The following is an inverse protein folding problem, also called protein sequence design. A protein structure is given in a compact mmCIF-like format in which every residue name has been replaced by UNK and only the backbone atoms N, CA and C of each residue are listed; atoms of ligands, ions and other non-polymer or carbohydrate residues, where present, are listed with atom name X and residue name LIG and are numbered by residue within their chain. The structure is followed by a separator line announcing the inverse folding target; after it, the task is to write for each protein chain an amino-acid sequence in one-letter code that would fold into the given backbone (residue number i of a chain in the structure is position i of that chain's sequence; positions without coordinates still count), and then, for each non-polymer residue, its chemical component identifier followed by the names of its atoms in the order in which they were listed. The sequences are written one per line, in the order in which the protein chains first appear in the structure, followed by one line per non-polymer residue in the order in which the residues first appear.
data_IF_944654430637
#
_entry.id   IF_944654430637
#
_cell.length_a   1.000
_cell.length_b   1.000
_cell.length_c   1.000
_cell.angle_alpha   90.00
_cell.angle_beta   90.00
_cell.angle_gamma   90.00
#
_symmetry.space_group_name_H-M   'P 1'
#
loop_
_entity.id
_entity.type
_entity.pdbx_description
1 polymer ?
#
# COMPACT_ATOMS: atom_id res chain seq x y z
N UNK A 1 14.48 26.98 -22.60
CA UNK A 1 14.78 28.06 -21.84
C UNK A 1 13.97 29.03 -22.31
N UNK A 2 12.98 30.15 -22.36
CA UNK A 2 12.33 30.38 -20.98
C UNK A 2 11.20 30.42 -20.85
N UNK A 3 10.70 30.96 -19.65
CA UNK A 3 9.28 31.02 -19.22
C UNK A 3 8.29 31.54 -19.25
N UNK A 4 7.15 31.71 -20.09
CA UNK A 4 6.09 32.54 -19.82
C UNK A 4 5.80 33.15 -18.51
N UNK A 5 6.36 34.18 -18.13
CA UNK A 5 5.22 35.16 -17.00
C UNK A 5 4.24 35.78 -16.94
N UNK A 6 2.88 35.15 -16.30
CA UNK A 6 1.97 35.96 -16.29
C UNK A 6 1.73 36.02 -15.20
N UNK A 7 1.66 37.78 -15.35
CA UNK A 7 1.20 38.39 -14.41
C UNK A 7 -0.27 38.72 -13.88
N UNK A 8 -1.16 38.33 -13.06
CA UNK A 8 -2.34 38.60 -12.00
C UNK A 8 -2.23 40.01 -11.66
N UNK A 9 -2.81 41.07 -13.11
CA UNK A 9 -3.18 42.35 -12.22
C UNK A 9 -4.62 42.17 -11.71
N UNK A 10 -4.76 43.03 -10.59
CA UNK A 10 -5.38 43.49 -10.10
C UNK A 10 -7.70 42.22 -10.39
N UNK A 11 -7.97 41.92 -9.73
CA UNK A 11 -9.33 42.00 -9.13
C UNK A 11 -9.95 41.92 -7.82
N UNK A 12 -10.37 42.70 -7.38
CA UNK A 12 -11.03 43.78 -6.02
C UNK A 12 -11.54 42.51 -5.13
N UNK A 13 -11.30 41.61 -4.22
CA UNK A 13 -12.23 40.82 -3.62
C UNK A 13 -13.63 41.62 -2.25
N UNK A 14 -14.68 41.89 -3.43
CA UNK A 14 -15.73 41.90 -2.20
C UNK A 14 -16.35 40.98 -1.79
N UNK A 15 -16.42 40.54 -0.50
CA UNK A 15 -17.53 39.95 -0.19
C UNK A 15 -17.89 38.90 -0.18
N UNK A 16 -17.37 37.84 -0.01
CA UNK A 16 -17.82 36.17 -0.52
C UNK A 16 -17.42 35.38 1.29
N UNK A 17 -18.30 34.67 1.56
CA UNK A 17 -18.08 34.20 3.05
C UNK A 17 -16.75 33.00 2.74
N UNK A 18 -15.34 33.25 3.51
CA UNK A 18 -14.50 32.23 4.03
C UNK A 18 -15.23 31.44 4.81
N UNK A 19 -16.15 30.20 4.38
CA UNK A 19 -16.09 28.82 5.80
C UNK A 19 -16.04 27.30 5.14
N UNK A 20 -16.42 27.10 3.85
CA UNK A 20 -16.45 26.01 2.87
C UNK A 20 -15.40 25.64 1.61
N UNK A 21 -14.48 26.45 1.25
CA UNK A 21 -13.40 26.20 0.71
C UNK A 21 -12.12 25.77 0.63
N UNK A 22 -11.48 25.92 1.65
CA UNK A 22 -10.45 25.44 2.13
C UNK A 22 -9.42 23.78 2.39
N UNK A 23 -11.34 23.21 2.65
CA UNK A 23 -10.51 21.74 3.40
C UNK A 23 -11.06 20.59 1.72
N UNK A 24 -11.45 21.08 0.99
CA UNK A 24 -11.41 20.26 -0.23
C UNK A 24 -10.09 20.35 -0.77
N UNK A 25 -9.80 21.51 -0.96
CA UNK A 25 -8.49 21.87 -2.00
C UNK A 25 -7.14 21.05 -1.65
N UNK A 26 -7.66 21.08 -0.05
CA UNK A 26 -6.25 20.23 0.22
C UNK A 26 -5.96 18.76 0.13
N UNK A 27 -7.61 18.60 0.50
CA UNK A 27 -7.57 17.02 0.19
C UNK A 27 -7.05 16.33 -1.29
N UNK A 28 -7.95 17.00 -2.02
CA UNK A 28 -7.96 17.07 -3.54
C UNK A 28 -5.82 17.54 -3.56
N UNK A 29 -5.41 18.27 -3.47
CA UNK A 29 -3.76 18.14 -3.42
C UNK A 29 -2.92 16.78 -3.15
N UNK A 30 -3.75 16.55 -1.57
CA UNK A 30 -2.60 15.65 -0.93
C UNK A 30 -3.35 14.02 -1.97
N UNK A 31 -4.34 13.73 -2.74
CA UNK A 31 -4.61 12.56 -3.81
C UNK A 31 -4.34 12.89 -5.35
N UNK A 32 -3.93 13.99 -5.41
CA UNK A 32 -3.27 14.56 -6.88
C UNK A 32 -1.75 14.42 -6.55
N UNK A 33 -1.44 15.04 -5.26
CA UNK A 33 -0.38 14.46 -4.79
C UNK A 33 0.24 12.94 -4.43
N UNK A 34 -0.69 12.04 -4.00
CA UNK A 34 -0.58 10.62 -3.83
C UNK A 34 -0.67 10.04 -5.73
N UNK A 35 -1.67 10.47 -6.36
CA UNK A 35 -1.33 10.11 -7.93
C UNK A 35 -0.17 10.13 -8.61
N UNK A 36 0.41 11.90 -8.49
CA UNK A 36 1.64 12.01 -9.13
C UNK A 36 2.70 11.04 -8.38
N UNK A 37 3.07 10.65 -7.16
CA UNK A 37 3.94 9.67 -6.29
C UNK A 37 3.46 8.39 -6.20
N UNK A 38 2.09 8.31 -7.26
CA UNK A 38 2.30 6.51 -7.73
C UNK A 38 2.33 6.49 -9.07
N UNK A 39 1.86 7.24 -9.82
CA UNK A 39 2.38 7.20 -11.16
C UNK A 39 4.41 7.49 -11.72
N UNK A 40 4.63 7.83 -10.49
CA UNK A 40 6.36 7.96 -11.16
C UNK A 40 7.03 7.06 -9.81
N UNK A 41 7.88 6.14 -9.73
CA UNK A 41 8.69 5.42 -8.60
C UNK A 41 9.29 6.46 -7.79
N UNK A 42 8.55 7.11 -7.05
CA UNK A 42 9.39 8.36 -6.71
C UNK A 42 10.37 7.62 -5.42
N UNK A 43 11.46 8.20 -5.23
CA UNK A 43 12.22 7.59 -4.01
C UNK A 43 12.09 7.72 -2.63
N UNK A 44 10.81 8.35 -2.30
CA UNK A 44 10.24 8.39 -1.43
C UNK A 44 9.29 6.92 -0.34
N UNK A 45 8.80 6.21 -1.76
CA UNK A 45 8.35 5.11 -1.59
C UNK A 45 9.12 3.69 -0.75
N UNK A 46 10.60 4.25 -1.36
CA UNK A 46 11.84 3.22 -0.67
C UNK A 46 11.95 3.50 0.43
N UNK A 47 12.30 4.61 0.98
CA UNK A 47 12.50 5.37 2.28
C UNK A 47 11.48 5.61 3.52
N UNK A 48 10.09 5.39 2.67
CA UNK A 48 9.10 5.23 3.47
C UNK A 48 8.53 6.57 3.85
N UNK A 49 7.72 6.54 4.46
CA UNK A 49 6.76 7.49 4.99
C UNK A 49 6.57 8.08 5.96
N UNK A 50 7.42 8.66 7.62
CA UNK A 50 7.15 7.97 8.62
C UNK A 50 6.11 9.31 9.25
N UNK A 51 5.78 10.45 8.69
CA UNK A 51 4.35 11.31 9.19
C UNK A 51 3.35 10.52 8.38
N UNK A 52 3.31 9.18 7.80
CA UNK A 52 2.00 9.03 7.67
C UNK A 52 1.92 7.22 8.37
N UNK A 53 3.26 7.16 9.00
CA UNK A 53 3.55 5.73 9.52
C UNK A 53 3.71 4.58 8.10
N UNK A 54 4.38 5.42 6.79
CA UNK A 54 4.02 4.27 5.75
C UNK A 54 5.56 3.76 5.89
N UNK A 55 5.68 2.13 6.36
CA UNK A 55 6.84 1.90 6.32
C UNK A 55 7.65 1.65 4.88
N UNK A 56 9.17 1.87 4.65
CA UNK A 56 10.05 1.38 3.91
C UNK A 56 8.74 0.35 2.51
N UNK A 57 8.97 0.39 1.54
CA UNK A 57 8.81 -1.17 0.68
C UNK A 57 9.46 -1.78 0.31
N UNK A 58 10.70 -1.65 0.30
CA UNK A 58 12.50 -2.11 0.10
C UNK A 58 13.00 -2.04 1.00
N UNK A 59 13.27 -2.62 1.71
CA UNK A 59 12.86 -3.68 2.16
C UNK A 59 11.46 -3.68 3.29
N UNK A 60 10.41 -4.76 2.63
CA UNK A 60 9.68 -4.52 3.39
C UNK A 60 9.52 -5.43 4.64
N UNK A 61 9.09 -5.56 5.84
CA UNK A 61 9.16 -6.24 6.97
C UNK A 61 7.81 -6.73 7.21
N UNK A 62 7.32 -7.81 7.09
CA UNK A 62 6.00 -8.37 7.58
C UNK A 62 5.77 -8.72 8.68
N UNK A 63 4.84 -8.32 9.69
CA UNK A 63 4.63 -9.20 10.83
C UNK A 63 4.57 -10.45 10.58
N UNK A 64 4.95 -11.25 12.23
CA UNK A 64 5.29 -12.82 12.41
C UNK A 64 3.43 -13.30 12.06
N UNK A 65 3.20 -14.05 11.26
CA UNK A 65 1.93 -14.96 11.15
C UNK A 65 2.03 -16.43 11.14
N UNK A 66 0.98 -16.95 11.59
CA UNK A 66 0.47 -17.93 12.05
C UNK A 66 -0.68 -18.57 10.77
N UNK A 67 -0.64 -19.75 10.26
CA UNK A 67 -1.41 -20.42 9.18
C UNK A 67 -1.53 -21.50 10.07
N UNK A 68 -2.98 -22.00 10.37
CA UNK A 68 -3.42 -23.14 10.80
C UNK A 68 -4.66 -23.84 9.92
N UNK A 69 -4.42 -25.03 9.42
CA UNK A 69 -5.20 -25.37 8.83
C UNK A 69 -5.08 -26.93 10.15
N UNK A 70 -6.66 -26.98 10.32
CA UNK A 70 -6.68 -28.36 11.62
C UNK A 70 -7.24 -29.57 10.76
N UNK A 71 -8.23 -28.96 9.92
CA UNK A 71 -9.77 -29.87 9.38
C UNK A 71 -8.74 -30.83 7.94
N UNK A 72 -9.04 -31.96 7.88
CA UNK A 72 -9.19 -32.60 6.90
C UNK A 72 -7.84 -33.84 6.91
N UNK A 73 -7.18 -34.68 5.78
CA UNK A 73 -5.79 -35.50 5.84
C UNK A 73 -4.76 -34.61 6.05
N UNK A 74 -4.83 -33.43 6.09
CA UNK A 74 -3.51 -32.02 6.08
C UNK A 74 -3.97 -31.52 7.19
N UNK A 75 -2.96 -31.50 8.86
CA UNK A 75 -3.84 -30.77 10.02
C UNK A 75 -2.12 -30.11 10.11
N UNK A 76 -1.94 -28.93 10.16
CA UNK A 76 -0.75 -28.32 10.27
C UNK A 76 -0.93 -26.88 10.52
N UNK A 77 -0.05 -26.42 11.99
CA UNK A 77 -0.04 -24.97 12.14
C UNK A 77 1.23 -24.33 11.69
N UNK A 78 1.49 -23.56 10.78
CA UNK A 78 2.76 -23.07 10.30
C UNK A 78 2.56 -21.61 10.98
N UNK A 79 3.99 -21.29 11.47
CA UNK A 79 4.73 -20.16 11.90
C UNK A 79 5.61 -19.43 10.98
N UNK A 80 5.60 -17.84 10.59
CA UNK A 80 6.31 -17.36 9.76
C UNK A 80 7.02 -16.20 10.40
N UNK A 81 8.25 -16.33 10.68
CA UNK A 81 8.99 -14.72 11.67
C UNK A 81 10.15 -14.48 10.46
N UNK A 82 10.38 -13.34 11.06
CA UNK A 82 11.52 -12.60 10.30
C UNK A 82 11.58 -12.25 8.65
N UNK A 83 10.10 -12.35 8.42
CA UNK A 83 9.89 -12.00 7.17
C UNK A 83 10.27 -10.48 6.48
N UNK A 84 11.06 -10.71 5.28
CA UNK A 84 11.28 -9.91 4.39
C UNK A 84 11.02 -9.86 2.95
N UNK A 85 10.65 -8.63 2.57
CA UNK A 85 9.75 -8.92 1.48
C UNK A 85 11.18 -7.34 0.23
N UNK A 86 11.31 -7.88 -0.40
CA UNK A 86 12.12 -6.87 -1.70
C UNK A 86 11.81 -7.58 -2.92
N UNK A 87 11.37 -6.31 -3.58
CA UNK A 87 10.84 -6.07 -4.98
C UNK A 87 9.88 -5.12 -5.16
N UNK A 88 9.13 -5.11 -4.06
CA UNK A 88 7.58 -4.09 -3.73
C UNK A 88 7.74 -3.36 -4.74
N UNK A 89 8.81 -2.20 -4.77
CA UNK A 89 8.90 -0.92 -5.17
C UNK A 89 9.24 -1.05 -6.93
N UNK A 90 9.34 -1.91 -7.19
CA UNK A 90 9.33 -2.30 -8.74
C UNK A 90 8.58 -2.67 -9.48
N UNK A 91 7.06 -1.93 -8.82
CA UNK A 91 5.62 -2.51 -9.54
C UNK A 91 5.47 -1.41 -10.37
N UNK A 92 4.68 -1.92 -11.51
CA UNK A 92 3.88 -0.84 -12.85
C UNK A 92 2.70 -0.94 -12.04
N UNK A 93 2.51 0.32 -12.12
CA UNK A 93 1.04 0.69 -12.16
C UNK A 93 0.05 0.43 -13.54
N UNK A 94 -0.70 0.13 -13.56
CA UNK A 94 -1.43 0.02 -15.06
C UNK A 94 -2.61 0.77 -14.87
N UNK A 95 -3.31 0.91 -13.75
CA UNK A 95 -4.37 2.04 -13.42
C UNK A 95 -4.93 2.12 -11.97
N UNK A 96 -4.76 3.49 -11.66
CA UNK A 96 -5.34 3.77 -10.61
C UNK A 96 -6.89 5.03 -10.86
N UNK A 97 -7.71 4.32 -10.52
CA UNK A 97 -9.19 5.06 -10.32
C UNK A 97 -9.95 4.91 -9.54
N UNK A 98 -10.89 6.04 -9.40
CA UNK A 98 -11.70 6.45 -8.50
C UNK A 98 -13.11 6.62 -9.22
N UNK A 99 -14.60 5.79 -8.68
CA UNK A 99 -15.65 5.98 -8.85
C UNK A 99 -16.28 7.04 -7.49
N UNK A 100 -16.48 8.24 -7.68
CA UNK A 100 -17.58 9.17 -7.00
C UNK A 100 -18.43 8.77 -6.64
N UNK A 101 -19.24 8.03 -7.48
CA UNK A 101 -20.65 7.80 -6.94
C UNK A 101 -20.91 6.23 -6.76
N UNK A 102 -19.69 5.18 -6.46
CA UNK A 102 -19.73 4.13 -6.20
C UNK A 102 -18.54 4.10 -4.67
N UNK A 103 -18.06 5.60 -4.54
CA UNK A 103 -17.37 5.64 -3.58
C UNK A 103 -16.46 4.62 -3.11
N UNK A 104 -15.77 4.29 -4.81
CA UNK A 104 -14.72 3.33 -5.05
C UNK A 104 -12.83 3.79 -5.29
N UNK A 105 -12.26 3.04 -4.60
CA UNK A 105 -10.67 3.20 -5.35
C UNK A 105 -10.77 1.88 -6.31
N UNK A 106 -9.99 2.30 -7.41
CA UNK A 106 -9.40 0.99 -7.71
C UNK A 106 -8.06 0.89 -7.95
N UNK A 107 -7.07 0.05 -8.17
CA UNK A 107 -5.79 -0.05 -8.23
C UNK A 107 -5.27 -1.19 -9.01
N UNK A 108 -4.92 -0.91 -10.10
CA UNK A 108 -3.60 -2.54 -11.05
C UNK A 108 -2.17 -2.19 -11.12
N UNK A 109 -2.13 -3.57 -10.80
CA UNK A 109 -0.44 -3.05 -11.08
C UNK A 109 0.11 -4.12 -11.04
N UNK A 110 1.51 -4.36 -11.56
CA UNK A 110 2.00 -5.58 -11.83
C UNK A 110 3.44 -5.22 -10.59
N UNK A 111 4.06 -6.77 -10.18
CA UNK A 111 5.32 -6.64 -9.70
C UNK A 111 6.11 -7.68 -10.27
N UNK A 112 7.23 -6.81 -11.04
CA UNK A 112 7.53 -8.26 -12.06
C UNK A 112 8.63 -9.28 -11.07
N UNK A 113 9.02 -8.86 -10.33
CA UNK A 113 9.92 -9.70 -9.03
C UNK A 113 9.48 -9.54 -7.77
N UNK A 114 9.49 -10.64 -6.65
CA UNK A 114 9.65 -10.14 -5.62
C UNK A 114 10.02 -11.44 -4.88
N UNK A 115 10.92 -11.38 -3.96
CA UNK A 115 11.45 -11.81 -3.35
C UNK A 115 10.89 -12.21 -1.84
N UNK A 116 10.27 -13.28 -1.39
CA UNK A 116 10.05 -12.94 0.28
C UNK A 116 11.69 -13.97 1.23
N UNK A 117 12.11 -13.74 1.94
CA UNK A 117 12.78 -13.89 3.00
C UNK A 117 12.56 -14.05 4.45
N UNK A 118 12.78 -15.35 4.65
CA UNK A 118 12.51 -15.69 6.33
C UNK A 118 12.52 -16.85 6.89
N UNK A 119 12.24 -17.20 7.93
CA UNK A 119 12.00 -18.16 9.00
C UNK A 119 10.49 -18.48 8.95
N UNK A 120 10.51 -19.86 8.95
CA UNK A 120 9.23 -20.80 9.38
C UNK A 120 9.35 -21.64 10.33
N UNK A 121 8.33 -22.36 11.13
CA UNK A 121 7.97 -23.47 11.51
C UNK A 121 6.85 -24.06 11.82
N UNK A 122 6.68 -25.33 11.01
CA UNK A 122 5.72 -25.96 10.50
C UNK A 122 5.95 -27.58 11.36
N UNK A 123 4.38 -27.42 11.85
CA UNK A 123 4.23 -28.48 13.45
C UNK A 123 2.54 -29.22 12.40
N UNK A 124 2.97 -30.84 12.35
CA UNK A 124 1.28 -30.89 11.79
C UNK A 124 1.59 -32.58 11.47
N UNK A 125 0.64 -32.91 10.53
CA UNK A 125 0.18 -34.42 10.31
C UNK A 125 -0.11 -34.09 8.67
N UNK A 126 0.49 -35.03 8.21
CA UNK A 126 -0.18 -34.95 6.79
C UNK A 126 -0.35 -36.73 6.64
N UNK A 127 -2.01 -37.09 6.54
CA UNK A 127 -2.30 -38.33 6.31
C UNK A 127 -2.20 -39.14 7.24
N UNK A 128 -2.05 -38.54 8.70
CA UNK A 128 -1.79 -39.39 9.79
C UNK A 128 -0.29 -39.17 10.17
N UNK A 129 0.46 -39.12 9.63
CA UNK A 129 2.07 -39.07 9.19
C UNK A 129 2.66 -37.77 9.99
N UNK A 130 3.09 -37.59 11.39
CA UNK A 130 3.69 -36.24 11.49
C UNK A 130 4.62 -35.56 10.97
N UNK A 131 4.26 -34.28 10.44
CA UNK A 131 5.25 -33.72 9.78
C UNK A 131 5.75 -32.25 11.14
N UNK A 132 7.26 -32.26 10.96
CA UNK A 132 7.80 -31.60 11.76
C UNK A 132 8.84 -30.58 10.77
N UNK A 133 8.94 -29.46 10.50
CA UNK A 133 9.54 -28.65 9.77
C UNK A 133 10.32 -27.23 9.75
N UNK A 134 11.19 -26.97 10.18
CA UNK A 134 11.64 -25.40 10.49
C UNK A 134 12.84 -24.94 9.83
N UNK A 135 12.88 -23.50 9.27
CA UNK A 135 14.23 -23.26 8.72
C UNK A 135 13.76 -21.70 8.31
N UNK A 136 15.27 -21.69 7.08
CA UNK A 136 14.83 -20.27 6.51
C UNK A 136 14.41 -20.70 5.18
N UNK A 137 13.56 -19.90 4.61
CA UNK A 137 13.11 -20.01 3.26
C UNK A 137 13.70 -18.92 2.88
N UNK A 138 13.32 -18.83 1.50
CA UNK A 138 13.65 -17.97 0.29
C UNK A 138 12.88 -18.34 -1.26
N UNK A 139 11.73 -17.43 -1.92
CA UNK A 139 11.05 -17.62 -2.00
C UNK A 139 11.09 -16.44 -3.21
N UNK A 140 11.41 -16.95 -4.83
CA UNK A 140 10.77 -15.84 -6.17
C UNK A 140 9.67 -15.65 -6.51
N UNK A 141 8.90 -14.82 -6.66
CA UNK A 141 7.78 -14.95 -7.44
C UNK A 141 8.13 -13.63 -8.59
N UNK A 142 7.66 -14.76 -9.41
CA UNK A 142 7.74 -13.35 -10.78
C UNK A 142 6.12 -13.26 -11.59
N UNK A 143 6.13 -12.06 -11.73
CA UNK A 143 4.67 -11.73 -12.69
C UNK A 143 3.46 -11.61 -11.67
N UNK A 144 3.50 -11.33 -10.61
CA UNK A 144 2.69 -10.81 -9.41
C UNK A 144 1.62 -9.74 -10.14
N UNK A 145 0.13 -10.16 -10.47
CA UNK A 145 -0.44 -9.06 -10.33
C UNK A 145 -1.78 -9.05 -9.39
N UNK A 146 -1.42 -7.28 -9.06
CA UNK A 146 -2.20 -7.19 -7.95
C UNK A 146 -3.55 -6.62 -8.38
N UNK A 147 -4.61 -6.45 -8.20
CA UNK A 147 -5.47 -5.74 -7.84
C UNK A 147 -6.49 -5.32 -6.85
N UNK A 148 -6.31 -4.07 -6.49
CA UNK A 148 -6.86 -3.76 -4.84
C UNK A 148 -8.34 -2.56 -5.31
N UNK A 149 -9.20 -3.08 -4.60
CA UNK A 149 -10.31 -2.16 -4.32
C UNK A 149 -10.62 -1.57 -3.20
N UNK A 150 -11.06 -0.67 -2.87
CA UNK A 150 -10.86 0.20 -1.74
C UNK A 150 -12.13 0.96 -1.57
N UNK A 151 -12.75 1.67 -0.34
CA UNK A 151 -13.99 1.96 -0.09
C UNK A 151 -13.61 3.30 0.31
N UNK A 152 -13.93 4.52 -0.28
CA UNK A 152 -13.22 6.04 0.05
C UNK A 152 -13.72 6.29 1.19
N UNK A 153 -14.76 5.96 1.41
CA UNK A 153 -15.57 6.08 2.90
C UNK A 153 -15.00 6.05 4.34
N UNK A 154 -13.74 4.73 4.10
CA UNK A 154 -12.60 4.53 5.06
C UNK A 154 -11.28 5.59 5.22
N UNK A 155 -11.44 6.56 3.78
CA UNK A 155 -10.56 7.36 4.04
C UNK A 155 -10.70 8.54 5.05
N UNK A 156 -12.26 9.02 5.08
CA UNK A 156 -12.21 10.31 5.79
C UNK A 156 -12.14 10.04 7.21
N UNK A 157 -12.07 8.91 7.91
CA UNK A 157 -11.70 8.36 9.44
C UNK A 157 -10.34 8.14 9.49
N UNK A 158 -9.50 8.23 8.64
CA UNK A 158 -8.20 8.55 8.87
C UNK A 158 -7.54 10.12 8.77
N UNK A 159 -8.50 10.78 8.43
CA UNK A 159 -8.41 12.35 8.66
C UNK A 159 -8.54 12.74 10.06
N UNK A 160 -9.62 12.06 10.84
CA UNK A 160 -10.55 12.42 11.99
C UNK A 160 -9.32 11.83 13.38
N UNK A 161 -8.76 11.25 12.92
CA UNK A 161 -7.76 10.41 13.58
C UNK A 161 -5.86 11.59 13.79
N UNK A 162 -5.72 11.93 12.50
CA UNK A 162 -4.80 13.24 12.66
C UNK A 162 -5.07 14.24 13.39
N UNK A 163 -6.56 14.73 13.65
CA UNK A 163 -6.43 16.09 14.17
C UNK A 163 -6.68 15.46 15.89
N UNK A 164 -5.39 14.97 16.63
CA UNK A 164 -5.44 15.05 18.11
C UNK A 164 -3.80 15.76 18.55
#
# INVERSE_FOLDING_TARGET
MEFAVMEFAGMEFAGMEFAGMEFAGMEFAIMEFAIMEFRRPHPILLTGIPQLQLPPLDPYHLSPFTFNQLQGPLQMSASFDDIVITGLSKFNLHYFDWNYSLRKMFLGATIPTLIAKGKYNIMGRIFGLPLQAAGAYSTIMNGIEVEAESDLDTLAKFSAYLII
#
